data_IF_831280190053
#
_entry.id   IF_831280190053
#
_cell.length_a   1.000
_cell.length_b   1.000
_cell.length_c   1.000
_cell.angle_alpha   90.00
_cell.angle_beta   90.00
_cell.angle_gamma   90.00
#
_symmetry.space_group_name_H-M   'P 1'
#
loop_
_entity.id
_entity.type
_entity.pdbx_description
1 polymer ?
#
# COMPACT_ATOMS: atom_id res chain seq x y z
N UNK A 1 10.00 27.28 12.55
CA UNK A 1 8.62 26.56 12.96
C UNK A 1 8.50 25.23 13.27
N UNK A 2 8.05 24.55 14.29
CA UNK A 2 8.01 23.50 14.73
C UNK A 2 7.66 22.49 13.43
N UNK A 3 6.49 23.08 12.37
CA UNK A 3 5.96 22.60 11.58
C UNK A 3 6.80 21.85 10.69
N UNK A 4 8.04 22.99 9.95
CA UNK A 4 9.00 22.51 9.08
C UNK A 4 9.73 21.34 10.45
N UNK A 5 10.64 21.63 11.11
CA UNK A 5 11.45 20.32 10.94
C UNK A 5 10.68 19.10 11.43
N UNK A 6 9.66 18.71 11.57
CA UNK A 6 8.98 18.26 11.72
C UNK A 6 8.33 16.99 10.45
N UNK A 7 8.62 17.73 9.27
CA UNK A 7 8.21 17.39 7.97
C UNK A 7 8.88 16.62 7.84
N UNK A 8 8.09 15.11 6.88
CA UNK A 8 8.76 14.38 6.19
C UNK A 8 7.74 14.03 4.68
N UNK A 9 8.37 14.40 3.89
CA UNK A 9 7.47 13.77 2.43
C UNK A 9 7.25 12.55 2.61
N UNK A 10 7.75 11.50 3.02
CA UNK A 10 8.07 10.45 2.75
C UNK A 10 6.82 9.79 3.94
N UNK A 11 6.40 10.32 5.13
CA UNK A 11 5.63 9.67 6.24
C UNK A 11 5.09 11.16 6.94
N UNK A 12 3.65 11.20 6.61
CA UNK A 12 2.94 11.67 7.75
C UNK A 12 2.94 11.60 9.19
N UNK A 13 3.58 10.69 9.60
CA UNK A 13 3.46 10.31 11.61
C UNK A 13 3.92 11.67 12.36
N UNK A 14 4.71 11.81 11.62
CA UNK A 14 5.81 13.16 12.30
C UNK A 14 4.86 14.23 12.72
N UNK A 15 4.04 14.24 11.55
CA UNK A 15 2.72 15.54 11.69
C UNK A 15 1.54 15.06 12.61
N UNK A 16 1.01 13.55 12.12
CA UNK A 16 0.15 13.31 12.97
C UNK A 16 0.67 13.08 14.48
N UNK A 17 1.19 13.05 15.16
CA UNK A 17 1.78 13.08 16.18
C UNK A 17 1.64 14.43 17.33
N UNK A 18 1.32 15.79 16.02
CA UNK A 18 1.23 16.67 16.60
C UNK A 18 -0.05 16.62 16.98
N UNK A 19 -1.07 16.43 16.25
CA UNK A 19 -2.57 16.24 16.36
C UNK A 19 -2.95 16.44 17.54
N UNK A 20 -3.73 17.22 18.35
CA UNK A 20 -4.77 17.35 18.75
C UNK A 20 -6.10 16.60 19.06
N UNK A 21 -5.59 15.40 20.15
CA UNK A 21 -7.52 14.72 19.76
C UNK A 21 -8.68 15.52 20.42
N UNK A 22 -8.07 16.46 21.34
CA UNK A 22 -8.84 17.22 22.08
C UNK A 22 -9.55 18.36 21.22
N UNK A 23 -9.17 18.80 19.74
CA UNK A 23 -10.07 19.64 18.96
C UNK A 23 -11.20 19.62 19.25
N UNK A 24 -12.26 21.23 19.21
CA UNK A 24 -13.74 20.71 18.93
C UNK A 24 -14.20 20.65 17.93
N UNK A 25 -15.17 20.44 17.74
CA UNK A 25 -16.12 20.10 16.11
C UNK A 25 -15.81 21.26 15.39
N UNK A 26 -15.93 22.57 15.81
CA UNK A 26 -15.49 23.66 15.11
C UNK A 26 -14.62 24.18 14.37
N UNK A 27 -13.36 23.26 15.70
CA UNK A 27 -11.61 23.46 15.11
C UNK A 27 -11.67 22.50 13.48
N UNK A 28 -12.04 21.42 13.62
CA UNK A 28 -11.87 20.12 12.85
C UNK A 28 -12.77 21.03 11.51
N UNK A 29 -13.88 21.53 11.53
CA UNK A 29 -14.67 22.44 10.52
C UNK A 29 -13.72 22.89 9.68
N UNK A 30 -13.10 24.28 10.75
CA UNK A 30 -12.29 25.24 10.17
C UNK A 30 -11.04 24.61 9.46
N UNK A 31 -10.24 23.99 9.82
CA UNK A 31 -9.69 23.19 8.88
C UNK A 31 -9.60 22.27 7.71
N UNK A 32 -10.35 21.69 7.63
CA UNK A 32 -11.07 21.47 6.63
C UNK A 32 -11.55 22.37 5.46
N UNK A 33 -12.17 23.71 5.94
CA UNK A 33 -12.45 24.45 5.06
C UNK A 33 -11.24 25.22 4.41
N UNK A 34 -10.34 25.17 5.21
CA UNK A 34 -8.52 25.81 4.51
C UNK A 34 -8.18 24.72 3.99
N UNK A 35 -8.49 23.26 4.07
CA UNK A 35 -7.60 22.12 3.55
C UNK A 35 -8.67 22.30 2.26
N UNK A 36 -10.01 22.18 2.02
CA UNK A 36 -11.05 22.39 0.59
C UNK A 36 -9.89 23.23 0.09
N UNK A 37 -10.30 24.72 0.30
CA UNK A 37 -9.62 25.95 -0.13
C UNK A 37 -8.67 25.55 -0.40
N UNK A 38 -7.39 25.28 -0.33
CA UNK A 38 -6.04 25.41 -0.72
C UNK A 38 -5.96 23.83 -1.56
N UNK A 39 -7.21 22.92 -1.66
CA UNK A 39 -7.05 22.17 -2.67
C UNK A 39 -6.77 22.05 -3.95
N UNK A 40 -8.57 23.14 -3.91
CA UNK A 40 -8.87 24.29 -4.94
C UNK A 40 -7.90 25.24 -5.81
N UNK A 41 -7.01 25.35 -4.76
CA UNK A 41 -6.33 26.49 -5.32
C UNK A 41 -5.04 26.30 -5.51
N UNK A 42 -4.63 25.60 -5.29
CA UNK A 42 -3.03 24.32 -5.63
C UNK A 42 -3.47 23.14 -5.91
N UNK A 43 -4.17 22.55 -6.69
CA UNK A 43 -4.52 21.51 -7.03
C UNK A 43 -3.07 20.04 -7.63
N UNK A 44 -2.54 20.73 -8.49
CA UNK A 44 -1.02 20.54 -8.49
C UNK A 44 -0.04 20.10 -7.51
N UNK A 45 0.18 20.79 -6.12
CA UNK A 45 0.86 20.43 -5.25
C UNK A 45 0.17 19.29 -4.81
N UNK A 46 -1.70 18.87 -4.31
CA UNK A 46 -1.76 18.15 -3.68
C UNK A 46 -1.48 16.54 -4.86
N UNK A 47 -2.13 16.66 -5.95
CA UNK A 47 -1.55 15.93 -6.68
C UNK A 47 -0.08 14.96 -7.11
N UNK A 48 0.60 16.18 -6.82
CA UNK A 48 2.31 15.98 -6.69
C UNK A 48 2.22 15.03 -5.53
N UNK A 49 1.88 15.36 -4.36
CA UNK A 49 2.01 14.97 -3.15
C UNK A 49 1.42 13.72 -3.35
N UNK A 50 0.54 13.34 -3.56
CA UNK A 50 0.06 11.92 -4.08
C UNK A 50 0.60 10.72 -4.97
N UNK A 51 1.10 11.64 -5.77
CA UNK A 51 1.99 10.77 -6.72
C UNK A 51 3.49 10.40 -5.92
N UNK A 52 4.03 11.15 -5.22
CA UNK A 52 5.50 10.38 -4.74
C UNK A 52 4.93 9.79 -3.53
N UNK A 53 3.76 9.79 -2.92
CA UNK A 53 3.33 8.99 -1.83
C UNK A 53 3.31 7.95 -2.52
N UNK A 54 2.50 7.32 -3.29
CA UNK A 54 2.11 6.20 -4.14
C UNK A 54 3.10 5.93 -5.24
N UNK A 55 3.98 6.24 -5.88
CA UNK A 55 4.53 5.74 -7.01
C UNK A 55 5.21 4.33 -7.05
N UNK A 56 5.57 4.39 -5.40
CA UNK A 56 5.91 2.55 -5.24
C UNK A 56 5.42 1.66 -5.64
N UNK A 57 3.53 1.99 -5.71
CA UNK A 57 2.56 1.20 -5.85
C UNK A 57 2.86 1.06 -7.84
N UNK A 58 3.84 1.59 -8.74
CA UNK A 58 3.97 1.38 -9.80
C UNK A 58 5.35 1.08 -10.10
N UNK A 59 5.81 1.60 -9.34
CA UNK A 59 7.60 2.17 -9.94
C UNK A 59 7.95 0.63 -9.38
N UNK A 60 8.87 -0.25 -10.26
CA UNK A 60 9.78 -1.22 -9.56
C UNK A 60 10.54 -0.62 -9.17
N UNK A 61 10.90 -0.43 -7.88
CA UNK A 61 12.28 -0.35 -7.06
C UNK A 61 12.69 -1.61 -6.12
N UNK A 62 14.15 -1.63 -6.27
CA UNK A 62 14.96 -2.42 -5.62
C UNK A 62 15.22 -2.37 -4.38
N UNK A 63 15.30 -1.06 -3.81
CA UNK A 63 15.34 -0.63 -2.29
C UNK A 63 14.00 0.20 -1.97
N UNK A 64 13.13 -0.30 -2.27
CA UNK A 64 11.81 1.04 -2.19
C UNK A 64 10.93 0.27 -0.68
N UNK A 65 10.48 1.03 -0.09
CA UNK A 65 9.53 0.78 0.90
C UNK A 65 8.44 -0.14 0.82
N UNK A 66 8.03 -0.21 -0.70
CA UNK A 66 7.16 -0.77 -1.24
C UNK A 66 7.18 -2.24 -1.27
N UNK A 67 8.39 -2.96 -0.61
CA UNK A 67 9.22 -3.99 -1.05
C UNK A 67 8.45 -4.86 -0.25
N UNK A 68 7.98 -6.22 -0.31
CA UNK A 68 7.45 -6.79 0.64
C UNK A 68 8.90 -7.39 1.24
N UNK A 69 8.87 -7.63 2.53
CA UNK A 69 9.38 -8.12 3.18
C UNK A 69 8.98 -8.40 4.70
N UNK A 70 9.38 -9.10 5.63
CA UNK A 70 9.13 -10.05 7.15
C UNK A 70 9.77 -8.92 8.24
N UNK A 71 8.74 -7.81 8.51
CA UNK A 71 9.76 -6.99 9.64
C UNK A 71 9.16 -6.50 10.91
N UNK A 72 8.50 -7.54 11.20
CA UNK A 72 7.68 -7.77 12.83
C UNK A 72 8.33 -8.88 12.98
N UNK A 73 9.53 -8.36 13.72
CA UNK A 73 10.28 -9.28 15.02
C UNK A 73 9.87 -9.13 16.29
N UNK A 74 9.92 -8.00 16.44
CA UNK A 74 9.76 -6.84 18.13
C UNK A 74 8.23 -6.55 18.17
N UNK A 75 7.56 -7.30 18.97
CA UNK A 75 6.23 -6.57 19.40
C UNK A 75 6.66 -5.59 20.47
N UNK A 76 6.82 -4.30 20.54
CA UNK A 76 5.98 -3.49 21.34
C UNK A 76 5.56 -3.58 22.71
N UNK A 77 6.34 -4.37 23.68
CA UNK A 77 5.65 -4.74 24.69
C UNK A 77 4.38 -3.65 25.68
N UNK A 78 4.78 -2.59 25.55
CA UNK A 78 3.81 -1.31 26.05
C UNK A 78 2.80 -1.06 25.25
N UNK A 79 2.96 -1.55 23.88
CA UNK A 79 1.97 -1.03 23.02
C UNK A 79 0.40 -2.27 23.24
N UNK A 80 1.09 -3.66 23.42
CA UNK A 80 0.62 -5.04 23.13
C UNK A 80 1.01 -5.67 24.92
N UNK A 81 -0.48 -4.96 25.61
CA UNK A 81 -0.22 -5.67 27.20
C UNK A 81 -0.01 -7.13 26.87
N UNK A 82 1.17 -7.46 27.71
CA UNK A 82 1.19 -8.86 27.49
C UNK A 82 1.05 -10.39 26.24
N UNK A 83 1.35 -9.56 25.86
CA UNK A 83 2.29 -10.42 24.37
C UNK A 83 3.68 -10.58 24.64
N UNK A 84 4.43 -11.27 24.99
CA UNK A 84 5.80 -11.88 24.83
C UNK A 84 6.21 -12.26 23.87
N UNK A 85 6.74 -11.84 23.21
CA UNK A 85 7.62 -12.30 21.88
C UNK A 85 8.56 -13.70 22.07
N UNK A 86 8.94 -14.27 23.35
CA UNK A 86 8.97 -15.55 24.20
C UNK A 86 8.76 -16.37 22.81
N UNK A 87 8.15 -16.94 21.77
CA UNK A 87 7.58 -17.56 21.18
C UNK A 87 8.35 -18.95 20.79
N UNK A 88 7.91 -20.12 21.01
CA UNK A 88 8.67 -21.06 19.94
C UNK A 88 9.09 -20.88 18.67
N UNK A 89 8.46 -20.32 18.22
CA UNK A 89 8.71 -20.18 16.78
C UNK A 89 9.62 -18.43 16.15
N UNK A 90 10.15 -18.19 17.31
CA UNK A 90 10.91 -16.79 17.32
C UNK A 90 12.53 -17.35 16.06
N UNK A 91 12.61 -18.57 16.22
CA UNK A 91 14.09 -18.90 15.53
C UNK A 91 13.30 -18.94 13.60
N UNK A 92 12.34 -19.14 13.89
CA UNK A 92 11.92 -19.76 12.16
C UNK A 92 11.17 -18.05 11.62
N UNK A 93 10.59 -17.44 12.44
CA UNK A 93 10.24 -15.94 12.14
C UNK A 93 11.91 -14.95 11.65
N UNK A 94 12.86 -15.27 12.53
CA UNK A 94 14.28 -14.85 11.75
C UNK A 94 14.76 -15.67 10.84
N UNK A 95 14.81 -16.81 10.31
CA UNK A 95 15.08 -17.39 9.62
C UNK A 95 14.40 -17.21 7.96
N UNK A 96 12.84 -17.04 8.77
CA UNK A 96 12.15 -16.44 7.57
C UNK A 96 12.51 -15.17 6.88
N UNK A 97 12.58 -14.29 7.78
CA UNK A 97 12.90 -13.13 7.54
C UNK A 97 14.30 -12.86 7.01
N UNK A 98 15.22 -13.66 7.57
CA UNK A 98 16.94 -13.75 6.85
C UNK A 98 17.19 -13.82 5.01
N UNK A 99 15.83 -15.17 4.91
CA UNK A 99 15.56 -15.64 3.86
C UNK A 99 14.67 -14.96 2.76
N UNK A 100 13.99 -14.08 3.39
CA UNK A 100 12.97 -13.44 2.55
C UNK A 100 13.97 -11.60 2.27
N UNK A 101 15.26 -11.64 2.89
CA UNK A 101 16.11 -10.07 2.44
C UNK A 101 16.69 -10.47 1.87
N UNK A 102 17.44 -12.27 1.61
CA UNK A 102 18.54 -12.54 0.88
C UNK A 102 17.34 -12.99 -0.87
N UNK A 103 15.86 -12.98 -0.60
CA UNK A 103 15.28 -12.66 -1.85
C UNK A 103 15.39 -11.46 -2.23
N UNK A 104 15.23 -10.58 -1.68
CA UNK A 104 14.88 -9.04 -1.59
C UNK A 104 16.39 -8.25 -2.57
N UNK A 105 16.97 -8.85 -1.93
CA UNK A 105 18.58 -8.24 -2.58
C UNK A 105 19.25 -9.49 -3.59
N UNK A 106 18.29 -10.20 -4.58
CA UNK A 106 18.41 -10.82 -5.75
C UNK A 106 18.13 -10.25 -6.83
N UNK A 107 19.51 -9.68 -7.65
CA UNK A 107 18.75 -9.22 -8.90
C UNK A 107 18.21 -10.07 -9.71
N UNK A 108 17.78 -11.02 -9.42
CA UNK A 108 17.04 -12.19 -10.85
C UNK A 108 15.49 -12.53 -10.01
N UNK A 109 15.13 -12.21 -8.79
CA UNK A 109 14.34 -13.14 -8.16
C UNK A 109 13.73 -11.72 -6.95
N UNK A 110 14.46 -10.93 -6.56
CA UNK A 110 13.78 -9.89 -6.00
C UNK A 110 12.64 -9.21 -6.25
N UNK A 111 12.38 -9.09 -7.86
CA UNK A 111 11.09 -8.45 -7.96
C UNK A 111 9.73 -9.32 -7.55
N UNK A 112 9.97 -10.11 -7.33
CA UNK A 112 8.99 -11.24 -6.88
C UNK A 112 8.34 -10.88 -5.37
N UNK A 113 9.32 -10.23 -4.66
CA UNK A 113 8.69 -9.45 -3.35
C UNK A 113 8.47 -8.05 -3.92
N UNK A 114 8.58 -7.34 -5.07
CA UNK A 114 7.75 -6.21 -4.92
C UNK A 114 6.29 -5.88 -5.15
N UNK A 115 5.98 -5.24 -4.55
CA UNK A 115 4.27 -4.07 -4.40
C UNK A 115 4.27 -4.49 -6.10
N UNK A 116 5.11 -3.46 -6.35
CA UNK A 116 4.38 -2.59 -8.14
C UNK A 116 4.77 -3.80 -9.34
N UNK A 117 5.22 -5.25 -9.25
CA UNK A 117 5.10 -6.26 -9.58
C UNK A 117 3.87 -6.03 -9.97
N UNK A 118 2.97 -6.68 -8.56
CA UNK A 118 1.58 -7.35 -8.44
C UNK A 118 0.96 -6.31 -9.08
N UNK A 119 1.13 -4.91 -8.97
CA UNK A 119 0.23 -3.94 -9.15
C UNK A 119 0.37 -4.19 -10.94
N UNK A 120 1.15 -3.38 -11.24
CA UNK A 120 1.47 -3.73 -13.20
C UNK A 120 1.13 -4.91 -13.39
N UNK A 121 1.26 -5.90 -12.32
CA UNK A 121 0.41 -7.26 -13.08
C UNK A 121 -0.76 -7.61 -13.05
N UNK A 122 -1.51 -6.83 -12.57
CA UNK A 122 -2.50 -6.51 -12.07
C UNK A 122 -3.04 -5.69 -12.98
N UNK A 123 -2.64 -4.47 -13.14
CA UNK A 123 -3.47 -3.54 -14.33
C UNK A 123 -3.46 -4.46 -15.49
N UNK A 124 -2.36 -4.79 -15.77
CA UNK A 124 -1.90 -5.89 -17.11
C UNK A 124 -3.50 -6.25 -17.76
N UNK A 125 -3.82 -7.31 -16.78
CA UNK A 125 -4.66 -8.27 -16.25
C UNK A 125 -6.43 -7.88 -16.58
N UNK A 126 -6.43 -6.59 -15.81
CA UNK A 126 -7.73 -5.94 -15.98
C UNK A 126 -8.02 -5.27 -17.00
N UNK A 127 -7.09 -4.47 -18.00
CA UNK A 127 -6.77 -4.32 -19.32
C UNK A 127 -7.07 -5.50 -20.60
N UNK A 128 -6.20 -6.30 -20.10
CA UNK A 128 -6.30 -7.35 -20.86
C UNK A 128 -8.20 -8.27 -21.04
N UNK A 129 -8.51 -8.25 -19.60
CA UNK A 129 -9.95 -8.63 -19.40
C UNK A 129 -11.21 -7.75 -20.26
N UNK A 130 -10.98 -6.36 -20.01
CA UNK A 130 -11.61 -4.91 -20.76
C UNK A 130 -11.31 -5.69 -22.59
N UNK A 131 -10.18 -5.82 -22.83
CA UNK A 131 -9.90 -5.69 -24.34
C UNK A 131 -10.21 -7.04 -24.93
N UNK A 132 -11.12 -8.59 -24.06
CA UNK A 132 -11.69 -9.54 -24.40
C UNK A 132 -13.07 -9.26 -23.73
N UNK A 133 -13.56 -8.41 -24.13
CA UNK A 133 -15.07 -7.57 -23.22
C UNK A 133 -15.61 -8.93 -22.22
N UNK A 134 -14.80 -9.12 -20.94
CA UNK A 134 -15.04 -10.04 -20.10
C UNK A 134 -15.70 -8.96 -18.95
N UNK A 135 -16.61 -8.38 -19.56
CA UNK A 135 -16.53 -7.31 -18.08
C UNK A 135 -17.51 -7.53 -17.05
N UNK A 136 -17.73 -8.85 -17.38
CA UNK A 136 -18.46 -9.98 -15.75
C UNK A 136 -17.30 -9.72 -14.77
N UNK A 137 -16.05 -10.66 -15.24
CA UNK A 137 -14.74 -10.69 -14.88
C UNK A 137 -14.59 -9.42 -13.90
N UNK A 138 -13.77 -8.55 -15.10
CA UNK A 138 -13.51 -7.57 -14.29
C UNK A 138 -14.47 -6.54 -13.24
N UNK A 139 -15.81 -6.33 -14.06
CA UNK A 139 -16.68 -6.04 -12.43
C UNK A 139 -16.81 -6.84 -11.40
N UNK A 140 -16.67 -7.92 -11.46
CA UNK A 140 -16.55 -9.02 -10.14
C UNK A 140 -15.35 -7.93 -9.06
N UNK A 141 -14.10 -8.07 -9.68
CA UNK A 141 -13.11 -7.39 -9.18
C UNK A 141 -13.13 -5.59 -8.94
N UNK A 142 -14.57 -5.23 -9.04
CA UNK A 142 -14.74 -3.69 -9.08
C UNK A 142 -14.05 -3.39 -7.26
N UNK A 143 -14.66 -3.95 -6.42
CA UNK A 143 -13.97 -3.38 -5.37
C UNK A 143 -12.52 -3.59 -4.80
N UNK A 144 -11.77 -4.00 -5.62
CA UNK A 144 -10.61 -4.37 -5.53
C UNK A 144 -10.22 -3.01 -6.11
N UNK A 145 -10.27 -2.82 -7.00
CA UNK A 145 -9.73 -1.68 -7.97
C UNK A 145 -10.37 -0.45 -7.49
N UNK A 146 -11.86 -0.53 -6.69
CA UNK A 146 -11.88 0.86 -5.86
C UNK A 146 -10.59 0.94 -4.72
N UNK A 147 -10.35 -0.22 -3.94
CA UNK A 147 -9.40 0.11 -2.89
C UNK A 147 -8.05 0.04 -3.26
N UNK A 148 -7.86 -0.25 -4.54
CA UNK A 148 -6.33 0.18 -5.19
C UNK A 148 -6.63 1.91 -5.31
N UNK A 149 -7.52 2.25 -5.43
CA UNK A 149 -7.97 4.01 -6.15
C UNK A 149 -7.76 4.39 -4.76
N UNK A 150 -8.39 4.30 -3.44
CA UNK A 150 -8.17 4.81 -2.23
C UNK A 150 -6.49 4.78 -1.46
N UNK A 151 -5.98 3.60 -2.23
CA UNK A 151 -4.79 3.54 -1.79
C UNK A 151 -3.48 4.52 -2.41
N UNK A 152 -3.93 4.72 -3.59
CA UNK A 152 -2.81 6.01 -3.91
C UNK A 152 -3.29 7.08 -3.09
N UNK A 153 -4.68 7.40 -2.64
CA UNK A 153 -4.84 8.74 -1.31
C UNK A 153 -3.97 8.44 -0.39
N UNK A 154 -3.70 6.86 -0.18
CA UNK A 154 -2.98 6.91 0.77
C UNK A 154 -1.59 7.33 1.52
N UNK A 155 -1.40 7.91 2.76
CA UNK A 155 -0.33 8.63 3.33
C UNK A 155 1.02 7.27 2.88
N UNK A 156 1.25 5.88 2.84
CA UNK A 156 2.25 5.20 2.46
C UNK A 156 2.21 3.92 1.50
N UNK A 157 2.94 3.54 1.34
CA UNK A 157 2.83 1.89 0.41
C UNK A 157 3.40 1.17 1.16
N UNK A 158 2.65 0.49 1.68
CA UNK A 158 3.03 -1.07 3.01
C UNK A 158 2.14 -2.38 2.12
N UNK A 159 2.79 -3.19 2.29
CA UNK A 159 2.35 -4.74 1.93
C UNK A 159 0.94 -4.70 2.48
N UNK A 160 0.57 -4.61 4.17
CA UNK A 160 -0.61 -5.01 3.90
C UNK A 160 -1.79 -4.27 3.78
N UNK A 161 -1.35 -2.83 2.86
CA UNK A 161 -2.82 -2.70 2.07
C UNK A 161 -2.55 -2.88 0.16
N UNK A 162 -2.01 -3.68 0.38
CA UNK A 162 -1.73 -4.04 -1.29
C UNK A 162 -1.62 -6.10 -1.16
N UNK A 163 -1.68 -6.68 -0.21
CA UNK A 163 -2.17 -7.85 0.28
C UNK A 163 -3.16 -8.52 -0.86
N UNK A 164 -4.73 -7.70 -0.24
CA UNK A 164 -5.88 -7.75 -1.23
C UNK A 164 -5.61 -7.77 -2.35
N UNK A 165 -5.06 -7.62 -3.24
CA UNK A 165 -4.67 -7.50 -4.50
C UNK A 165 -3.71 -8.08 -5.38
N UNK A 166 -2.83 -8.72 -4.02
CA UNK A 166 -1.81 -9.79 -4.93
C UNK A 166 -2.36 -10.89 -4.92
N UNK A 167 -2.92 -11.20 -3.52
CA UNK A 167 -3.97 -12.64 -3.44
C UNK A 167 -4.98 -12.93 -4.54
N UNK A 168 -5.63 -12.04 -4.92
CA UNK A 168 -6.32 -11.68 -6.12
C UNK A 168 -6.40 -11.78 -7.37
N UNK A 169 -4.85 -11.81 -7.71
CA UNK A 169 -4.22 -12.35 -9.03
C UNK A 169 -4.54 -13.69 -9.48
N UNK A 170 -3.98 -14.70 -8.61
CA UNK A 170 -4.63 -16.43 -9.10
C UNK A 170 -6.32 -16.40 -9.12
N UNK A 171 -7.18 -15.54 -8.57
CA UNK A 171 -8.15 -15.51 -8.32
C UNK A 171 -8.81 -15.09 -10.15
N UNK A 172 -7.98 -13.64 -10.11
CA UNK A 172 -8.51 -13.48 -11.77
C UNK A 172 -8.21 -13.96 -12.58
N UNK A 173 -7.01 -14.46 -13.08
CA UNK A 173 -6.65 -15.59 -13.56
C UNK A 173 -7.45 -16.51 -14.25
N UNK A 174 -8.09 -17.41 -13.04
CA UNK A 174 -8.85 -18.24 -13.39
C UNK A 174 -10.06 -18.13 -13.58
N UNK A 175 -10.60 -16.81 -13.20
CA UNK A 175 -11.90 -16.51 -14.00
C UNK A 175 -11.78 -16.11 -15.20
N UNK A 176 -10.87 -15.51 -15.72
CA UNK A 176 -10.71 -15.29 -17.17
C UNK A 176 -10.15 -16.72 -18.27
N UNK A 177 -9.55 -17.49 -17.20
CA UNK A 177 -9.45 -18.92 -18.26
C UNK A 177 -11.12 -19.48 -18.06
N UNK A 178 -11.81 -19.69 -17.56
CA UNK A 178 -13.07 -20.33 -17.12
C UNK A 178 -13.74 -19.69 -17.94
N UNK A 179 -14.36 -18.34 -18.28
CA UNK A 179 -15.04 -17.49 -19.65
C UNK A 179 -14.52 -18.26 -21.05
N UNK A 180 -13.56 -18.13 -21.18
CA UNK A 180 -12.84 -18.51 -22.32
C UNK A 180 -13.01 -20.22 -22.70
N UNK A 181 -13.41 -21.13 -21.72
CA UNK A 181 -14.29 -22.23 -21.94
C UNK A 181 -15.44 -22.71 -22.32
N UNK A 182 -16.27 -21.58 -21.79
CA UNK A 182 -17.56 -21.46 -22.41
C UNK A 182 -18.06 -20.92 -23.64
N UNK A 183 -16.95 -20.51 -24.65
CA UNK A 183 -16.97 -19.86 -26.02
C UNK A 183 -16.64 -20.90 -26.83
#
# INVERSE_FOLDING_TARGET
>A
TLFRSRYDPRSSDPVKALYNIKQTSGQRKAYLKVWAKYLFRYPSVYIQAAINNSYEYLYYERYGEGTMYYNGITVDKELFLGVDNTSSSEKWRLKLRDTLFLIKENPYIGWILNIGFYMNLFIILIVYGLQRKKYATVGAFSLIILNIGINFIGPKVYMRYAFFFIVSIPLLIGFMKKEREKR
#
